data_IF_256422191520
#
_entry.id   IF_256422191520
#
_cell.length_a   1.000
_cell.length_b   1.000
_cell.length_c   1.000
_cell.angle_alpha   90.00
_cell.angle_beta   90.00
_cell.angle_gamma   90.00
#
_symmetry.space_group_name_H-M   'P 1'
#
loop_
_entity.id
_entity.type
_entity.pdbx_description
1 polymer ?
#
# COMPACT_ATOMS: atom_id res chain seq x y z
N UNK A 1 -22.06 28.13 -29.06
CA UNK A 1 -21.03 27.99 -27.69
C UNK A 1 -20.51 26.95 -26.93
N UNK A 2 -21.39 25.25 -27.59
CA UNK A 2 -21.16 25.02 -26.44
C UNK A 2 -19.91 23.87 -25.92
N UNK A 3 -19.55 23.57 -26.77
CA UNK A 3 -18.14 22.65 -26.99
C UNK A 3 -16.77 23.15 -26.40
N UNK A 4 -16.73 24.38 -25.45
CA UNK A 4 -15.55 24.85 -24.63
C UNK A 4 -15.95 24.44 -23.67
N UNK A 5 -17.16 25.04 -22.77
CA UNK A 5 -17.42 24.47 -21.75
C UNK A 5 -17.18 23.35 -21.06
N UNK A 6 -18.11 21.90 -21.98
CA UNK A 6 -17.60 20.71 -21.69
C UNK A 6 -15.99 20.05 -21.24
N UNK A 7 -15.30 20.40 -22.16
CA UNK A 7 -13.58 20.35 -21.95
C UNK A 7 -13.14 21.01 -21.44
N UNK A 8 -13.79 21.72 -20.26
CA UNK A 8 -12.68 22.24 -18.93
C UNK A 8 -13.18 21.91 -17.90
N UNK A 9 -14.31 21.30 -17.95
CA UNK A 9 -15.34 20.58 -16.86
C UNK A 9 -14.84 18.93 -16.69
N UNK A 10 -14.71 18.46 -18.20
CA UNK A 10 -13.90 17.13 -18.38
C UNK A 10 -12.63 16.82 -17.82
N UNK A 11 -11.91 17.87 -18.01
CA UNK A 11 -10.24 18.34 -17.58
C UNK A 11 -10.19 17.98 -15.86
N UNK A 12 -11.41 19.15 -15.27
CA UNK A 12 -10.97 19.43 -14.56
C UNK A 12 -11.28 17.79 -13.24
N UNK A 13 -12.95 17.33 -13.56
CA UNK A 13 -12.44 15.71 -13.24
C UNK A 13 -11.80 14.88 -13.29
N UNK A 14 -11.03 14.97 -14.57
CA UNK A 14 -9.88 13.87 -14.46
C UNK A 14 -8.99 14.22 -13.33
N UNK A 15 -8.29 15.39 -13.76
CA UNK A 15 -7.48 16.13 -12.75
C UNK A 15 -7.81 15.50 -11.02
N UNK A 16 -9.04 15.93 -10.61
CA UNK A 16 -9.80 14.93 -9.65
C UNK A 16 -9.52 13.92 -8.92
N UNK A 17 -9.79 12.95 -9.89
CA UNK A 17 -9.82 11.41 -9.96
C UNK A 17 -8.81 10.80 -10.09
N UNK A 18 -7.73 11.61 -10.34
CA UNK A 18 -6.34 11.52 -10.45
C UNK A 18 -5.58 11.49 -9.32
N UNK A 19 -5.96 12.84 -8.64
CA UNK A 19 -5.14 13.40 -7.08
C UNK A 19 -5.99 12.37 -6.57
N UNK A 20 -7.07 11.92 -6.17
CA UNK A 20 -7.85 11.56 -5.47
C UNK A 20 -6.85 9.69 -5.62
N UNK A 21 -6.70 9.06 -6.89
CA UNK A 21 -5.91 7.94 -6.97
C UNK A 21 -4.87 8.11 -5.94
N UNK A 22 -3.60 8.88 -6.72
CA UNK A 22 -2.47 9.69 -6.16
C UNK A 22 -2.26 9.37 -4.38
N UNK A 23 -3.36 10.03 -3.91
CA UNK A 23 -3.89 10.14 -2.36
C UNK A 23 -3.83 8.76 -1.60
N UNK A 24 -4.76 8.04 -2.38
CA UNK A 24 -5.01 6.27 -1.94
C UNK A 24 -3.75 5.64 -1.87
N UNK A 25 -2.99 5.60 -3.35
CA UNK A 25 -1.73 5.31 -3.16
C UNK A 25 -0.60 5.62 -2.01
N UNK A 26 -0.37 6.70 -1.64
CA UNK A 26 0.34 7.53 -1.05
C UNK A 26 -0.42 6.77 0.54
N UNK A 27 -1.14 6.86 1.23
CA UNK A 27 -1.72 6.67 2.09
C UNK A 27 -1.93 4.66 2.11
N UNK A 28 -1.91 4.05 1.07
CA UNK A 28 -1.67 2.54 1.21
C UNK A 28 -0.24 2.36 1.44
N UNK A 29 0.90 3.15 1.29
CA UNK A 29 2.09 3.53 1.33
C UNK A 29 2.32 3.35 2.56
N UNK A 30 1.56 4.57 3.51
CA UNK A 30 1.73 4.51 5.24
C UNK A 30 1.61 3.22 5.86
N UNK A 31 0.03 2.89 5.66
CA UNK A 31 -0.19 1.90 5.99
C UNK A 31 0.86 0.30 5.92
N UNK A 32 1.41 0.40 4.69
CA UNK A 32 2.28 -0.91 4.60
C UNK A 32 3.36 -0.42 5.47
N UNK A 33 4.07 1.01 5.55
CA UNK A 33 5.25 0.72 7.02
C UNK A 33 4.66 0.77 8.12
N UNK A 34 3.71 1.53 8.36
CA UNK A 34 3.15 1.13 9.82
C UNK A 34 2.87 -0.68 10.31
N UNK A 35 2.86 -1.29 9.21
CA UNK A 35 2.30 -2.64 9.35
C UNK A 35 3.77 -3.50 9.65
N UNK A 36 5.10 -2.90 8.79
CA UNK A 36 6.07 -3.38 8.76
C UNK A 36 6.65 -3.24 9.89
N UNK A 37 6.46 -2.11 10.54
CA UNK A 37 6.88 -0.99 11.54
C UNK A 37 6.54 -2.42 12.83
N UNK A 38 5.14 -2.71 12.74
CA UNK A 38 4.76 -3.67 13.57
C UNK A 38 5.32 -4.99 14.01
N UNK A 39 4.95 -5.29 12.60
CA UNK A 39 6.13 -6.85 12.68
C UNK A 39 7.65 -6.71 13.24
N UNK A 40 8.16 -5.55 13.30
CA UNK A 40 9.83 -5.37 13.86
C UNK A 40 9.52 -5.32 15.33
N UNK A 41 8.23 -5.07 16.00
CA UNK A 41 8.47 -5.52 17.24
C UNK A 41 7.30 -6.33 17.58
N UNK A 42 7.90 -7.62 18.39
CA UNK A 42 6.94 -8.15 19.23
C UNK A 42 6.19 -7.31 19.95
N UNK A 43 4.81 -7.57 19.82
CA UNK A 43 3.76 -6.79 20.75
C UNK A 43 3.70 -7.15 22.34
N UNK A 44 4.90 -6.23 23.22
CA UNK A 44 4.44 -6.53 24.65
C UNK A 44 3.18 -6.70 24.82
N UNK A 45 2.77 -7.42 25.63
CA UNK A 45 1.32 -7.95 26.02
C UNK A 45 0.75 -6.58 26.46
N UNK A 46 -0.73 -6.59 26.50
CA UNK A 46 -1.29 -5.97 26.91
C UNK A 46 -1.18 -4.23 26.20
N UNK A 47 -2.21 -3.95 25.36
CA UNK A 47 -2.96 -2.92 24.87
C UNK A 47 -4.27 -3.02 24.66
N UNK A 48 -4.92 -2.52 25.14
CA UNK A 48 -7.09 -2.66 25.38
C UNK A 48 -7.23 -2.58 23.91
N UNK A 49 -8.07 -3.27 23.29
CA UNK A 49 -7.72 -3.39 21.83
C UNK A 49 -9.80 -2.36 22.15
N UNK A 50 -9.22 -1.31 22.12
CA UNK A 50 -10.41 -0.11 21.80
C UNK A 50 -10.78 -0.79 20.62
N UNK A 51 -11.61 -1.57 20.10
CA UNK A 51 -12.34 -1.61 18.63
C UNK A 51 -13.14 -0.51 17.74
N UNK A 52 -12.87 0.74 18.19
CA UNK A 52 -13.48 2.10 17.29
C UNK A 52 -12.09 3.12 17.07
N UNK A 53 -11.32 2.53 16.58
CA UNK A 53 -9.90 3.45 16.08
C UNK A 53 -9.90 3.19 14.47
N UNK A 54 -10.15 4.04 13.45
CA UNK A 54 -10.46 3.87 12.22
C UNK A 54 -8.99 3.28 11.54
N UNK A 55 -8.01 3.78 12.51
CA UNK A 55 -6.49 3.72 12.44
C UNK A 55 -6.29 1.83 12.31
N UNK A 56 -7.08 1.69 13.48
CA UNK A 56 -6.85 0.07 13.75
C UNK A 56 -7.75 -0.69 12.90
N UNK A 57 -8.81 -0.05 12.40
CA UNK A 57 -9.45 -1.35 11.53
C UNK A 57 -8.55 -1.08 9.97
N UNK A 58 -7.72 0.01 9.63
CA UNK A 58 -7.04 0.29 8.54
C UNK A 58 -5.95 -0.94 8.47
N UNK A 59 -5.41 -1.09 9.43
CA UNK A 59 -4.70 -2.00 10.11
C UNK A 59 -5.12 -3.44 10.08
N UNK A 60 -5.89 -3.66 10.33
CA UNK A 60 -6.66 -5.09 10.21
C UNK A 60 -6.90 -5.17 9.00
N UNK A 61 -7.47 -4.45 8.21
CA UNK A 61 -8.04 -4.45 6.89
C UNK A 61 -6.63 -5.16 5.92
N UNK A 62 -5.72 -4.06 6.23
CA UNK A 62 -4.07 -4.07 5.82
C UNK A 62 -3.56 -5.64 5.82
N UNK A 63 -3.49 -6.05 7.16
CA UNK A 63 -3.03 -7.60 7.66
C UNK A 63 -3.76 -8.93 6.68
N UNK A 64 -5.02 -8.32 6.95
CA UNK A 64 -5.99 -9.25 5.91
C UNK A 64 -5.40 -9.40 4.42
N UNK A 65 -5.26 -8.21 3.72
CA UNK A 65 -5.08 -8.32 2.67
C UNK A 65 -3.19 -8.85 2.11
N UNK A 66 -2.13 -8.56 3.40
CA UNK A 66 -1.21 -9.34 3.38
C UNK A 66 -1.20 -10.69 3.58
N UNK A 67 -2.03 -11.38 4.24
CA UNK A 67 -2.55 -12.72 4.06
C UNK A 67 -3.20 -13.49 2.79
N UNK A 68 -3.52 -12.94 2.30
CA UNK A 68 -3.95 -13.42 0.90
C UNK A 68 -2.78 -13.65 0.08
N UNK A 69 -1.42 -13.10 0.20
CA UNK A 69 -0.26 -12.97 -0.61
C UNK A 69 0.19 -14.19 -0.98
N UNK A 70 0.80 -14.56 -1.98
CA UNK A 70 1.86 -15.66 -2.48
C UNK A 70 2.91 -15.28 -1.64
N UNK A 71 3.64 -16.40 -1.10
CA UNK A 71 4.63 -16.76 0.12
C UNK A 71 5.88 -15.82 -0.73
N UNK A 72 6.23 -16.08 -1.87
CA UNK A 72 7.28 -14.75 -2.69
C UNK A 72 6.85 -13.49 -2.50
N UNK A 73 5.82 -13.21 -2.82
CA UNK A 73 5.00 -11.73 -2.58
C UNK A 73 4.99 -11.56 -1.03
N UNK A 74 4.75 -12.16 -0.08
CA UNK A 74 5.07 -11.58 1.00
C UNK A 74 6.19 -11.80 1.78
N UNK A 75 6.71 -12.30 1.32
CA UNK A 75 8.40 -12.56 1.57
C UNK A 75 9.26 -11.15 1.52
N UNK A 76 8.73 -10.86 0.01
CA UNK A 76 9.53 -9.21 -1.13
C UNK A 76 9.02 -8.72 0.02
N UNK A 77 7.50 -8.20 0.09
CA UNK A 77 6.91 -7.05 1.10
C UNK A 77 7.74 -6.98 2.81
N UNK A 78 7.99 -8.06 3.06
CA UNK A 78 8.94 -8.04 4.52
C UNK A 78 10.00 -7.80 4.31
N UNK A 79 10.54 -8.02 3.13
CA UNK A 79 11.90 -7.49 3.07
C UNK A 79 11.93 -5.67 2.78
N UNK A 80 10.71 -5.25 2.15
CA UNK A 80 10.33 -3.58 1.57
C UNK A 80 10.39 -3.15 3.45
N UNK A 81 8.96 -3.15 3.44
CA UNK A 81 8.59 -2.91 4.79
C UNK A 81 9.41 -2.91 6.11
N UNK A 82 9.39 -4.16 6.06
CA UNK A 82 9.58 -4.45 7.33
C UNK A 82 11.48 -4.49 7.82
N UNK A 83 12.00 -5.21 6.77
CA UNK A 83 13.85 -4.89 6.78
C UNK A 83 13.99 -3.77 6.15
N UNK A 84 13.27 -3.09 5.76
CA UNK A 84 13.40 -1.39 5.41
C UNK A 84 14.79 -1.65 3.88
N UNK A 85 14.71 -2.69 3.11
CA UNK A 85 15.41 -2.58 2.09
C UNK A 85 14.88 -1.84 0.56
N UNK A 86 15.66 -1.74 0.02
CA UNK A 86 15.25 -1.04 -1.37
C UNK A 86 14.56 -2.04 -2.26
N UNK A 87 13.70 -1.93 -3.48
CA UNK A 87 13.84 -3.05 -4.78
C UNK A 87 14.77 -3.38 -5.53
N UNK A 88 15.99 -2.34 -5.36
CA UNK A 88 17.33 -2.64 -5.74
C UNK A 88 17.67 -3.99 -4.89
N UNK A 89 18.11 -3.37 -3.90
CA UNK A 89 18.68 -4.43 -2.60
C UNK A 89 17.84 -5.70 -2.38
N UNK A 90 17.04 -5.65 -2.66
CA UNK A 90 15.69 -7.03 -3.04
C UNK A 90 15.79 -7.96 -4.06
N UNK A 91 16.13 -7.05 -4.67
CA UNK A 91 16.54 -7.80 -6.73
C UNK A 91 17.83 -8.75 -6.77
N UNK A 92 18.59 -8.04 -5.98
CA UNK A 92 19.76 -8.85 -5.61
C UNK A 92 20.02 -9.78 -5.06
N UNK A 93 19.70 -9.60 -4.00
CA UNK A 93 19.05 -10.93 -2.25
C UNK A 93 17.86 -11.98 -3.86
N UNK A 94 17.06 -11.42 -4.29
CA UNK A 94 16.37 -12.65 -4.70
C UNK A 94 16.87 -13.30 -6.42
N UNK A 95 17.84 -12.81 -6.52
CA UNK A 95 18.34 -13.01 -8.13
C UNK A 95 17.26 -12.91 -9.04
N UNK A 96 16.25 -11.47 -8.37
CA UNK A 96 15.46 -11.20 -9.79
C UNK A 96 15.35 -10.02 -10.33
N UNK A 97 14.95 -9.80 -11.55
CA UNK A 97 14.84 -8.55 -12.31
C UNK A 97 14.12 -7.27 -11.07
N UNK A 98 15.11 -6.38 -11.06
CA UNK A 98 14.16 -5.20 -10.15
C UNK A 98 12.93 -5.09 -10.89
N UNK A 99 12.90 -4.98 -12.28
CA UNK A 99 11.18 -4.45 -12.20
C UNK A 99 10.39 -5.57 -11.98
N UNK A 100 10.62 -6.46 -11.39
CA UNK A 100 9.16 -7.68 -11.60
C UNK A 100 9.75 -7.20 -9.82
N UNK A 101 10.68 -7.14 -8.90
CA UNK A 101 10.18 -6.61 -7.45
C UNK A 101 9.07 -5.44 -7.50
N UNK A 102 9.81 -4.68 -8.46
CA UNK A 102 8.78 -3.23 -8.36
C UNK A 102 7.26 -3.17 -9.14
N UNK A 103 6.90 -4.67 -10.05
CA UNK A 103 5.59 -4.69 -10.48
C UNK A 103 4.92 -5.77 -8.77
N UNK A 104 5.34 -6.21 -8.02
CA UNK A 104 5.08 -7.01 -6.73
C UNK A 104 4.62 -5.73 -5.93
N UNK A 105 5.62 -5.62 -5.59
CA UNK A 105 5.81 -4.07 -4.44
C UNK A 105 4.49 -3.27 -5.38
N UNK A 106 4.21 -2.84 -6.29
CA UNK A 106 3.28 -2.04 -6.86
C UNK A 106 1.74 -2.69 -6.59
N UNK A 107 1.78 -3.71 -6.96
CA UNK A 107 0.45 -4.78 -7.16
C UNK A 107 0.35 -4.44 -5.61
N UNK A 108 0.83 -5.00 -4.72
CA UNK A 108 0.47 -4.73 -3.33
C UNK A 108 0.53 -3.68 -2.70
N UNK A 109 0.95 -2.10 -3.35
CA UNK A 109 0.64 -1.30 -2.70
C UNK A 109 -1.15 -0.76 -3.34
N UNK A 110 -1.55 -1.32 -4.70
CA UNK A 110 -2.74 -1.54 -5.41
C UNK A 110 -3.84 -1.88 -4.25
N UNK A 111 -3.49 -2.79 -4.25
CA UNK A 111 -4.42 -4.16 -3.24
C UNK A 111 -4.57 -3.33 -1.74
N UNK A 112 -4.24 -3.00 -1.40
CA UNK A 112 -4.33 -1.89 0.03
C UNK A 112 -4.61 -1.14 -0.50
N UNK A 113 -4.99 -0.31 -1.46
CA UNK A 113 -5.35 0.92 -1.67
C UNK A 113 -7.07 0.79 -1.76
N UNK A 114 -7.60 -0.21 -2.78
CA UNK A 114 -8.35 -0.61 -3.16
C UNK A 114 -9.29 -1.39 -2.41
N UNK A 115 -8.40 -2.17 -1.40
CA UNK A 115 -9.58 -2.75 -0.63
C UNK A 115 -9.31 -2.22 0.84
N UNK A 116 -8.30 -1.13 1.54
CA UNK A 116 -8.74 -0.69 2.66
C UNK A 116 -9.57 0.54 2.27
N UNK A 117 -8.85 1.32 1.03
CA UNK A 117 -9.34 3.08 1.28
C UNK A 117 -10.26 3.76 0.86
N UNK A 118 -11.19 2.73 -0.45
CA UNK A 118 -12.22 2.70 -0.59
C UNK A 118 -12.62 4.30 -1.31
#
# INVERSE_FOLDING_TARGET
>A
MGKKLNRTAGKTRIETLQNQRKERIAKAGLLLERWGQQERVPVSDENELSEIDPDFIEDQMTAEVLSSLTAEQMRIVRQHWSAGHSAAEIAEMEEQPRNEIRQILGFVVEQVADKVLK
#
